data_IF_197196290236
#
_entry.id   IF_197196290236
#
_cell.length_a   1.000
_cell.length_b   1.000
_cell.length_c   1.000
_cell.angle_alpha   90.00
_cell.angle_beta   90.00
_cell.angle_gamma   90.00
#
_symmetry.space_group_name_H-M   'P 1'
#
loop_
_entity.id
_entity.type
_entity.pdbx_description
1 polymer ?
#
# COMPACT_ATOMS: atom_id res chain seq x y z
N UNK A 1 25.49 -9.66 -10.89
CA UNK A 1 25.57 -10.56 -11.10
C UNK A 1 24.86 -11.78 -9.89
N UNK A 2 25.24 -11.62 -8.77
CA UNK A 2 25.66 -12.17 -7.31
C UNK A 2 23.91 -12.17 -6.95
N UNK A 3 23.21 -10.84 -6.63
CA UNK A 3 21.87 -10.01 -5.95
C UNK A 3 20.98 -11.11 -7.35
N UNK A 4 21.14 -11.30 -8.59
CA UNK A 4 20.33 -12.53 -9.22
C UNK A 4 20.17 -13.34 -9.18
N UNK A 5 21.51 -13.96 -8.26
CA UNK A 5 21.50 -15.80 -7.71
C UNK A 5 20.87 -15.92 -6.65
N UNK A 6 20.44 -15.12 -5.51
CA UNK A 6 19.41 -15.35 -4.62
C UNK A 6 19.00 -16.30 -4.37
N UNK A 7 17.52 -16.38 -5.54
CA UNK A 7 16.17 -17.13 -5.89
C UNK A 7 17.53 -18.95 -6.46
N UNK A 8 19.04 -18.78 -6.27
CA UNK A 8 18.97 -20.19 -5.96
C UNK A 8 19.10 -20.97 -4.76
N UNK A 9 19.45 -20.02 -3.66
CA UNK A 9 20.01 -20.06 -2.17
C UNK A 9 18.75 -20.23 -1.86
N UNK A 10 16.95 -19.67 -1.54
CA UNK A 10 15.77 -19.52 -1.34
C UNK A 10 14.52 -19.80 -2.21
N UNK A 11 13.65 -21.19 -2.45
CA UNK A 11 13.07 -21.72 -3.36
C UNK A 11 11.42 -20.80 -3.20
N UNK A 12 11.74 -19.70 -2.48
CA UNK A 12 11.06 -19.05 -1.99
C UNK A 12 10.44 -17.83 -2.66
N UNK A 13 11.87 -17.70 -3.31
CA UNK A 13 11.97 -16.51 -3.79
C UNK A 13 11.84 -16.42 -5.65
N UNK A 14 11.11 -15.46 -5.91
CA UNK A 14 10.72 -15.74 -7.35
C UNK A 14 12.22 -15.65 -8.64
N UNK A 15 12.19 -15.96 -9.57
CA UNK A 15 13.51 -15.97 -10.19
C UNK A 15 13.28 -14.63 -11.36
N UNK A 16 11.99 -13.85 -11.18
CA UNK A 16 11.68 -12.74 -11.62
C UNK A 16 11.27 -11.82 -11.03
N UNK A 17 10.97 -10.91 -11.52
CA UNK A 17 10.68 -9.96 -9.97
C UNK A 17 9.23 -8.98 -10.63
N UNK A 18 8.62 -9.74 -12.08
CA UNK A 18 7.01 -9.54 -12.17
C UNK A 18 6.38 -9.63 -11.38
N UNK A 19 5.80 -9.51 -10.23
CA UNK A 19 4.93 -9.91 -8.82
C UNK A 19 4.91 -8.41 -8.46
N UNK A 20 6.54 -7.77 -8.60
CA UNK A 20 6.64 -6.32 -7.57
C UNK A 20 6.87 -5.21 -8.68
N UNK A 21 7.03 -5.86 -9.96
CA UNK A 21 6.56 -4.77 -11.23
C UNK A 21 5.13 -4.56 -11.68
N UNK A 22 3.98 -5.48 -11.42
CA UNK A 22 2.64 -5.24 -11.66
C UNK A 22 2.38 -4.66 -10.29
N UNK A 23 2.36 -5.00 -9.15
CA UNK A 23 2.39 -4.25 -8.09
C UNK A 23 2.58 -2.53 -8.43
N UNK A 24 3.80 -2.12 -8.44
CA UNK A 24 3.87 -0.52 -8.61
C UNK A 24 3.43 -0.01 -9.45
N UNK A 25 2.77 -1.13 -10.91
CA UNK A 25 2.32 -0.47 -12.62
C UNK A 25 1.25 0.26 -11.91
N UNK A 26 -0.01 0.25 -11.49
CA UNK A 26 -0.80 1.02 -11.48
C UNK A 26 -0.40 2.48 -10.64
N UNK A 27 0.11 2.72 -9.63
CA UNK A 27 0.72 3.54 -8.73
C UNK A 27 1.68 4.80 -10.18
N UNK A 28 2.62 3.88 -10.75
CA UNK A 28 3.00 4.58 -11.97
C UNK A 28 2.46 4.83 -13.15
N UNK A 29 1.21 4.39 -12.77
CA UNK A 29 0.21 5.44 -13.81
C UNK A 29 -1.04 6.29 -13.00
N UNK A 30 -1.08 5.83 -12.29
CA UNK A 30 -2.00 6.89 -11.51
C UNK A 30 -1.33 8.31 -11.17
N UNK A 31 -0.12 7.90 -10.86
CA UNK A 31 0.90 9.31 -10.42
C UNK A 31 0.66 10.60 -11.84
N UNK A 32 0.91 10.29 -12.74
CA UNK A 32 0.40 11.02 -13.59
C UNK A 32 -1.23 11.98 -13.94
N UNK A 33 -1.89 11.74 -13.41
CA UNK A 33 -3.35 11.74 -12.91
C UNK A 33 -3.46 12.39 -11.46
N UNK A 34 -2.35 12.24 -11.05
CA UNK A 34 -2.80 13.16 -9.57
C UNK A 34 -2.08 14.25 -9.37
N UNK A 35 -2.70 15.50 -9.01
CA UNK A 35 -2.20 16.84 -8.85
C UNK A 35 -0.81 17.26 -8.60
N UNK A 36 -0.49 16.59 -7.24
CA UNK A 36 0.75 16.88 -6.79
C UNK A 36 2.25 16.07 -6.79
N UNK A 37 1.99 14.93 -7.29
CA UNK A 37 2.62 14.06 -7.55
C UNK A 37 4.18 14.65 -8.17
N UNK A 38 4.34 15.36 -8.35
CA UNK A 38 5.36 16.19 -9.30
C UNK A 38 6.34 16.90 -8.02
N UNK A 39 5.70 17.12 -6.85
CA UNK A 39 6.76 17.33 -5.37
C UNK A 39 6.97 16.68 -4.82
N UNK A 40 7.95 16.96 -3.94
CA UNK A 40 8.83 15.88 -3.24
C UNK A 40 7.22 15.82 -1.98
N UNK A 41 6.82 16.75 -1.33
CA UNK A 41 5.96 16.68 -0.54
C UNK A 41 4.45 15.88 -0.94
N UNK A 42 4.12 16.12 -2.28
CA UNK A 42 2.90 14.85 -3.10
C UNK A 42 3.58 13.69 -3.42
N UNK A 43 4.93 13.63 -3.79
CA UNK A 43 5.45 12.27 -4.06
C UNK A 43 5.42 11.57 -2.41
N UNK A 44 5.60 12.09 -1.28
CA UNK A 44 5.84 11.43 -0.23
C UNK A 44 4.30 11.16 0.45
N UNK A 45 3.39 11.96 0.26
CA UNK A 45 1.91 12.22 0.46
C UNK A 45 1.16 10.84 -0.41
N UNK A 46 1.42 10.84 -1.89
CA UNK A 46 1.16 9.70 -2.71
C UNK A 46 1.71 8.09 -2.59
N UNK A 47 2.87 8.39 -1.16
CA UNK A 47 3.31 6.74 -1.46
C UNK A 47 2.89 6.48 0.26
N UNK A 48 2.55 7.42 1.11
CA UNK A 48 1.96 6.89 2.27
C UNK A 48 0.48 6.07 1.65
N UNK A 49 -0.66 7.38 1.17
CA UNK A 49 -1.64 6.89 0.79
C UNK A 49 -1.22 5.53 -0.07
N UNK A 50 -1.20 5.48 -0.91
CA UNK A 50 -0.71 4.08 -1.59
C UNK A 50 -0.54 2.77 -0.49
N UNK A 51 0.87 3.02 0.43
CA UNK A 51 1.36 2.00 0.83
C UNK A 51 -0.36 1.30 2.22
N UNK A 52 -1.27 2.65 2.32
CA UNK A 52 -2.30 2.37 3.00
C UNK A 52 -3.37 1.63 2.04
N UNK A 53 -3.57 1.49 0.83
CA UNK A 53 -4.22 1.21 0.12
C UNK A 53 -3.98 -0.29 -0.63
N UNK A 54 -2.46 -0.68 -0.27
CA UNK A 54 -2.06 -1.74 -0.69
C UNK A 54 -2.00 -2.67 0.50
N UNK A 55 -1.86 -2.18 1.75
CA UNK A 55 -1.44 -2.96 2.87
C UNK A 55 -3.43 -3.64 3.10
N UNK A 56 -4.58 -2.86 2.72
CA UNK A 56 -6.44 -2.93 2.88
C UNK A 56 -6.48 -4.17 1.82
N UNK A 57 -5.69 -4.00 1.13
CA UNK A 57 -5.80 -5.13 -0.25
C UNK A 57 -5.29 -6.15 -0.11
N UNK A 58 -3.66 -6.14 0.69
CA UNK A 58 -3.34 -7.53 1.40
C UNK A 58 -4.16 -8.17 2.77
N UNK A 59 -4.70 -7.12 2.90
CA UNK A 59 -5.70 -7.96 4.29
C UNK A 59 -7.15 -8.60 4.06
N UNK A 60 -7.58 -8.30 2.55
CA UNK A 60 -8.43 -8.76 1.37
C UNK A 60 -9.53 -7.67 2.02
N UNK A 61 -9.58 -6.51 2.12
CA UNK A 61 -10.48 -5.36 2.96
C UNK A 61 -11.07 -4.72 1.62
N UNK A 62 -12.55 -4.28 1.37
CA UNK A 62 -12.67 -3.04 0.21
C UNK A 62 -11.96 -1.67 0.39
N UNK A 63 -10.90 -1.23 0.21
CA UNK A 63 -10.44 -0.29 0.06
C UNK A 63 -11.18 0.91 0.16
N UNK A 64 -12.04 1.31 -0.08
CA UNK A 64 -12.51 2.55 0.10
C UNK A 64 -13.78 2.87 1.63
N UNK A 65 -14.05 1.49 1.64
CA UNK A 65 -14.62 1.46 3.41
C UNK A 65 -13.74 1.63 4.60
N UNK A 66 -12.73 0.98 4.47
CA UNK A 66 -11.11 1.04 5.22
C UNK A 66 -11.00 2.31 5.24
N UNK A 67 -10.81 3.22 3.66
CA UNK A 67 -9.98 4.83 4.08
C UNK A 67 -11.36 5.35 4.77
N UNK A 68 -12.46 5.24 4.07
CA UNK A 68 -13.78 5.49 4.86
C UNK A 68 -13.62 5.67 6.80
N UNK A 69 -13.71 4.70 6.86
CA UNK A 69 -13.85 3.87 8.45
C UNK A 69 -12.18 4.87 9.17
N UNK A 70 -11.48 4.87 8.46
CA UNK A 70 -10.14 5.32 9.03
C UNK A 70 -10.80 6.84 9.37
N UNK A 71 -10.63 7.82 8.25
CA UNK A 71 -10.78 9.15 8.50
C UNK A 71 -11.88 9.58 8.84
N UNK A 72 -13.23 8.98 9.23
CA UNK A 72 -14.06 9.04 10.39
C UNK A 72 -13.67 8.99 11.78
N UNK A 73 -12.71 7.86 11.97
CA UNK A 73 -12.46 7.93 13.49
C UNK A 73 -11.31 8.69 13.70
N UNK A 74 -10.79 9.34 12.65
CA UNK A 74 -9.24 10.23 12.66
C UNK A 74 -9.84 11.27 13.16
N UNK A 75 -11.22 11.71 12.55
CA UNK A 75 -11.84 12.80 12.55
C UNK A 75 -12.29 13.53 14.36
N UNK A 76 -12.54 12.05 14.97
CA UNK A 76 -12.94 12.00 16.58
C UNK A 76 -11.34 12.30 17.76
N UNK A 77 -10.07 12.73 17.08
CA UNK A 77 -9.01 12.16 17.55
C UNK A 77 -8.40 11.26 18.66
N UNK A 78 -8.76 9.81 17.70
CA UNK A 78 -8.30 8.86 19.23
C UNK A 78 -7.00 9.17 19.68
N UNK A 79 -7.27 8.40 20.56
CA UNK A 79 -5.52 8.27 21.47
C UNK A 79 -4.95 6.41 21.02
N UNK A 80 -5.74 6.22 20.55
CA UNK A 80 -5.23 4.64 20.05
C UNK A 80 -6.00 4.75 18.51
N UNK A 81 -4.82 4.57 17.97
CA UNK A 81 -5.24 3.97 16.14
C UNK A 81 -5.09 2.05 16.08
N UNK A 82 -4.52 1.46 16.88
CA UNK A 82 -4.30 0.25 16.88
C UNK A 82 -6.15 -0.69 16.19
N UNK A 83 -7.06 -0.48 16.58
CA UNK A 83 -8.18 -0.68 16.11
C UNK A 83 -8.26 -0.25 14.79
N UNK A 84 -7.86 0.79 13.87
CA UNK A 84 -7.74 1.17 12.63
C UNK A 84 -6.82 0.25 11.75
N UNK A 85 -5.67 -0.50 12.43
CA UNK A 85 -4.95 -1.56 11.59
C UNK A 85 -5.79 -2.56 10.31
N UNK A 86 -4.99 -2.49 9.45
CA UNK A 86 -6.45 -3.62 8.60
C UNK A 86 -6.25 -4.93 8.94
N UNK A 87 -5.47 -5.52 10.17
CA UNK A 87 -6.01 -6.99 10.34
C UNK A 87 -6.88 -7.11 11.31
N UNK A 88 -7.26 -5.52 12.00
CA UNK A 88 -8.06 -5.83 13.08
C UNK A 88 -9.24 -4.94 12.40
N UNK A 89 -9.71 -4.91 11.44
CA UNK A 89 -11.11 -4.54 10.68
C UNK A 89 -11.91 -5.56 10.05
N UNK A 90 -13.02 -6.15 10.35
CA UNK A 90 -13.44 -7.32 9.99
C UNK A 90 -14.42 -7.15 8.67
N UNK A 91 -14.16 -7.12 7.72
CA UNK A 91 -15.34 -7.47 6.64
C UNK A 91 -16.85 -8.28 7.18
N UNK A 92 -17.92 -7.23 7.15
CA UNK A 92 -18.85 -7.62 7.04
C UNK A 92 -20.00 -8.19 5.98
#
# INVERSE_FOLDING_TARGET
>A
FEKFRRYLEDGRLSIDNNRAERAIKPFVIGRKNWLFSNTCNGAHASAILYSLVETAKANDLVVHDYIATCLQHLAEQPNNLEPLLPWNIKQD
#
